data_IF_466594466518
#
_entry.id   IF_466594466518
#
_cell.length_a   1.000
_cell.length_b   1.000
_cell.length_c   1.000
_cell.angle_alpha   90.00
_cell.angle_beta   90.00
_cell.angle_gamma   90.00
#
_symmetry.space_group_name_H-M   'P 1'
#
loop_
_entity.id
_entity.type
_entity.pdbx_description
1 polymer ?
#
# COMPACT_ATOMS: atom_id res chain seq x y z
N UNK A 1 34.33 -12.15 -9.63
CA UNK A 1 34.74 -11.47 -8.72
C UNK A 1 33.23 -10.55 -7.85
N UNK A 2 33.05 -11.32 -6.89
CA UNK A 2 31.34 -11.66 -5.75
C UNK A 2 30.47 -10.55 -6.27
N UNK A 3 29.77 -10.88 -6.88
CA UNK A 3 28.10 -10.08 -6.53
C UNK A 3 27.74 -10.12 -5.38
N UNK A 4 27.90 -9.02 -4.29
CA UNK A 4 27.53 -8.66 -2.70
C UNK A 4 26.05 -9.01 -2.87
N UNK A 5 25.23 -10.37 -3.19
CA UNK A 5 24.41 -10.04 -2.27
C UNK A 5 24.03 -9.60 -0.88
N UNK A 6 23.26 -8.24 -1.36
CA UNK A 6 22.90 -8.03 -0.06
C UNK A 6 21.94 -8.71 0.81
N UNK A 7 22.15 -9.03 2.23
CA UNK A 7 20.97 -10.18 2.71
C UNK A 7 19.35 -9.46 2.99
N UNK A 8 18.79 -10.35 1.93
CA UNK A 8 17.55 -10.17 1.87
C UNK A 8 15.93 -10.01 3.27
N UNK A 9 17.05 -9.49 4.45
CA UNK A 9 16.71 -9.19 5.55
C UNK A 9 16.83 -7.72 5.86
N UNK A 10 17.45 -6.71 5.00
CA UNK A 10 17.06 -5.26 4.51
C UNK A 10 16.24 -4.95 3.98
N UNK A 11 15.82 -5.92 2.85
CA UNK A 11 14.42 -5.35 2.11
C UNK A 11 13.33 -5.32 2.93
N UNK A 12 12.60 -6.10 4.26
CA UNK A 12 11.98 -6.29 4.84
C UNK A 12 11.31 -5.25 5.91
N UNK A 13 12.23 -4.96 6.51
CA UNK A 13 12.31 -3.90 7.50
C UNK A 13 12.00 -2.45 7.14
N UNK A 14 11.79 -2.14 5.85
CA UNK A 14 11.22 -0.84 4.67
C UNK A 14 9.77 -1.05 4.41
N UNK A 15 9.14 -2.46 4.79
CA UNK A 15 8.27 -2.75 3.83
C UNK A 15 6.53 -2.52 4.58
N UNK A 16 6.84 -2.25 6.03
CA UNK A 16 5.87 -1.43 6.84
C UNK A 16 6.69 -0.38 7.53
N UNK A 17 5.32 0.48 8.63
CA UNK A 17 5.98 1.16 8.93
C UNK A 17 6.73 0.52 10.88
N UNK A 18 8.06 1.09 10.76
CA UNK A 18 8.68 0.72 11.73
C UNK A 18 8.64 1.94 13.39
N UNK A 19 7.93 0.93 14.16
CA UNK A 19 7.85 1.89 15.61
C UNK A 19 8.90 2.54 15.88
N UNK A 20 9.33 3.54 16.35
CA UNK A 20 10.81 4.14 16.61
C UNK A 20 10.25 4.71 18.47
N UNK A 21 11.07 4.22 19.32
CA UNK A 21 10.93 4.45 20.91
C UNK A 21 9.67 4.00 21.21
N UNK A 22 8.97 4.52 22.09
CA UNK A 22 7.85 3.90 23.13
C UNK A 22 6.89 3.99 22.09
N UNK A 23 6.72 3.91 20.66
CA UNK A 23 5.24 4.13 20.15
C UNK A 23 5.02 2.76 19.79
N UNK A 24 3.61 2.25 20.03
CA UNK A 24 2.79 1.32 20.01
C UNK A 24 1.58 1.37 19.04
N UNK A 25 2.29 0.25 18.07
CA UNK A 25 0.84 0.51 16.65
C UNK A 25 0.28 -0.20 16.89
N UNK A 26 -1.23 0.23 16.96
CA UNK A 26 -2.28 -0.45 17.59
C UNK A 26 -2.55 -1.32 15.98
N UNK A 27 -2.78 -2.72 16.58
CA UNK A 27 -3.28 -3.97 15.22
C UNK A 27 -4.33 -4.37 15.90
N UNK A 28 -5.38 -5.09 14.85
CA UNK A 28 -6.48 -5.53 15.68
C UNK A 28 -5.97 -6.76 16.07
N UNK A 29 -5.84 -6.98 17.74
CA UNK A 29 -5.71 -8.24 18.13
C UNK A 29 -7.31 -8.96 18.72
N UNK A 30 -7.86 -9.01 18.50
CA UNK A 30 -9.38 -9.51 18.25
C UNK A 30 -10.01 -9.56 16.79
N UNK A 31 -10.64 -10.09 15.55
CA UNK A 31 -10.91 -9.68 14.41
C UNK A 31 -12.49 -9.29 14.81
N UNK A 32 -13.05 -9.78 16.02
CA UNK A 32 -14.59 -9.21 16.37
C UNK A 32 -14.98 -7.76 16.32
N UNK A 33 -13.48 -6.88 16.76
CA UNK A 33 -13.14 -5.28 16.60
C UNK A 33 -13.29 -4.78 15.15
N UNK A 34 -13.31 -5.75 14.31
CA UNK A 34 -13.02 -4.85 12.74
C UNK A 34 -14.57 -5.05 12.24
N UNK A 35 -14.83 -3.97 11.40
CA UNK A 35 -16.45 -3.90 10.54
C UNK A 35 -16.51 -4.43 9.31
N UNK A 36 -16.92 -5.45 9.16
CA UNK A 36 -17.42 -6.50 8.18
C UNK A 36 -18.25 -5.60 7.55
N UNK A 37 -17.88 -5.85 6.02
CA UNK A 37 -18.43 -4.87 4.70
C UNK A 37 -19.82 -5.47 4.17
N UNK A 38 -20.58 -5.20 3.77
CA UNK A 38 -22.36 -5.21 3.66
C UNK A 38 -21.99 -5.71 1.92
N UNK A 39 -20.88 -5.79 1.03
CA UNK A 39 -20.69 -5.83 0.15
C UNK A 39 -21.71 -7.56 -0.66
N UNK A 40 -22.44 -7.26 -1.69
CA UNK A 40 -22.67 -8.55 -2.27
C UNK A 40 -22.00 -9.00 -3.48
N UNK A 41 -21.94 -10.55 -3.59
CA UNK A 41 -21.60 -11.04 -4.90
C UNK A 41 -22.35 -10.85 -6.13
N UNK A 42 -21.86 -9.64 -6.81
CA UNK A 42 -22.60 -9.63 -8.35
C UNK A 42 -21.85 -9.79 -9.28
N UNK A 43 -21.76 -11.03 -11.01
CA UNK A 43 -21.32 -11.15 -11.59
C UNK A 43 -20.52 -9.76 -12.36
N UNK A 44 -20.61 -9.03 -12.76
CA UNK A 44 -20.48 -7.80 -13.13
C UNK A 44 -19.46 -6.56 -12.60
N UNK A 45 -19.38 -6.54 -10.98
CA UNK A 45 -18.67 -5.88 -10.33
C UNK A 45 -17.73 -6.34 -9.77
N UNK A 46 -16.42 -5.97 -9.12
CA UNK A 46 -15.27 -6.25 -8.67
C UNK A 46 -15.26 -6.29 -7.08
N UNK A 47 -15.50 -7.37 -6.28
CA UNK A 47 -16.46 -7.20 -4.94
C UNK A 47 -14.97 -6.14 -4.53
N UNK A 48 -16.15 -5.09 -3.53
CA UNK A 48 -15.28 -3.71 -2.65
C UNK A 48 -14.52 -3.20 -3.80
N UNK A 49 -14.57 -3.48 -5.15
CA UNK A 49 -14.10 -2.36 -6.07
C UNK A 49 -14.24 -1.00 -5.80
N UNK A 50 -13.97 -0.22 -6.71
CA UNK A 50 -14.09 1.64 -6.38
C UNK A 50 -15.85 1.60 -6.22
N UNK A 51 -16.57 1.07 -7.65
CA UNK A 51 -17.80 1.08 -7.99
C UNK A 51 -18.55 0.01 -7.04
N UNK A 52 -18.42 -0.35 -5.64
CA UNK A 52 -19.13 -1.69 -5.60
C UNK A 52 -20.20 -1.06 -4.30
N UNK A 53 -20.02 0.14 -4.07
CA UNK A 53 -20.73 1.01 -3.31
C UNK A 53 -20.27 0.32 -1.58
N UNK A 54 -19.14 -0.30 -1.31
CA UNK A 54 -18.52 -1.27 -0.42
C UNK A 54 -19.06 0.07 0.89
N UNK A 55 -19.12 0.00 1.78
CA UNK A 55 -19.67 0.68 3.55
C UNK A 55 -17.46 1.27 3.81
N UNK A 56 -16.99 0.14 3.63
CA UNK A 56 -15.62 0.44 4.08
C UNK A 56 -14.76 1.34 3.45
N UNK A 57 -14.66 1.01 1.91
CA UNK A 57 -14.01 2.31 1.43
C UNK A 57 -15.00 3.53 1.19
N UNK A 58 -16.09 3.66 1.53
CA UNK A 58 -16.58 5.16 1.90
C UNK A 58 -16.42 5.62 2.90
N UNK A 59 -16.35 4.39 4.21
CA UNK A 59 -15.76 5.18 5.28
C UNK A 59 -14.05 4.70 5.67
N UNK A 60 -13.16 4.92 4.34
CA UNK A 60 -11.52 5.01 4.56
C UNK A 60 -11.38 3.67 5.09
N UNK A 61 -11.89 2.51 5.50
CA UNK A 61 -12.06 1.47 6.30
C UNK A 61 -11.59 0.34 5.24
N UNK A 62 -10.07 -0.25 5.24
CA UNK A 62 -9.70 -1.58 4.69
C UNK A 62 -10.21 -2.98 4.91
N UNK A 63 -11.25 -3.78 3.79
CA UNK A 63 -11.69 -4.65 4.28
C UNK A 63 -10.57 -6.23 4.87
N UNK A 64 -10.46 -6.52 5.88
CA UNK A 64 -9.43 -7.53 6.67
C UNK A 64 -10.12 -8.75 5.83
N UNK A 65 -8.74 -9.86 5.13
CA UNK A 65 -9.08 -10.70 4.37
C UNK A 65 -9.80 -12.21 5.10
N UNK A 66 -9.67 -11.88 6.43
CA UNK A 66 -10.38 -12.97 7.48
C UNK A 66 -11.69 -12.55 8.07
N UNK A 67 -12.51 -11.18 7.36
CA UNK A 67 -13.71 -11.17 7.75
C UNK A 67 -14.27 -10.38 6.35
N UNK A 68 -14.13 -10.18 5.81
CA UNK A 68 -14.75 -9.95 4.54
C UNK A 68 -15.35 -11.13 3.90
N UNK A 69 -16.63 -11.17 3.61
CA UNK A 69 -17.30 -12.32 2.58
C UNK A 69 -16.42 -12.80 1.39
N UNK A 70 -15.63 -11.84 1.14
CA UNK A 70 -14.95 -12.15 -0.14
C UNK A 70 -13.88 -12.45 -0.35
N UNK A 71 -13.08 -12.63 0.52
CA UNK A 71 -11.87 -13.15 1.20
C UNK A 71 -10.70 -12.42 0.21
N UNK A 72 -9.98 -13.22 -0.70
CA UNK A 72 -9.24 -12.79 -1.74
C UNK A 72 -9.53 -12.06 -2.86
N UNK A 73 -10.75 -12.28 -3.43
CA UNK A 73 -11.05 -11.43 -4.33
C UNK A 73 -11.97 -10.31 -3.79
N UNK A 74 -11.35 -9.55 -2.30
CA UNK A 74 -11.91 -8.31 -1.95
C UNK A 74 -11.01 -7.43 -2.58
N UNK A 75 -11.51 -6.50 -3.53
CA UNK A 75 -10.55 -5.14 -4.13
C UNK A 75 -10.37 -3.87 -3.09
N UNK A 76 -10.74 -4.46 -1.85
CA UNK A 76 -10.37 -2.99 -0.65
C UNK A 76 -9.15 -3.43 0.63
N UNK A 77 -8.48 -4.19 -0.54
CA UNK A 77 -7.06 -5.03 0.40
C UNK A 77 -5.36 -4.62 -0.25
N UNK A 78 -6.01 -3.08 -0.54
CA UNK A 78 -4.30 -2.29 -1.44
C UNK A 78 -3.58 -2.14 -0.50
N UNK A 79 -3.61 -2.12 0.49
CA UNK A 79 -1.96 -1.38 1.57
C UNK A 79 -1.57 -3.28 2.16
N UNK A 80 -2.63 -4.14 2.54
CA UNK A 80 -1.94 -5.57 3.41
C UNK A 80 -1.17 -6.16 1.96
N UNK A 81 -1.92 -5.79 0.65
CA UNK A 81 -1.30 -6.41 -0.41
C UNK A 81 -0.01 -5.14 -0.87
N UNK A 82 0.12 -3.80 -0.37
CA UNK A 82 0.88 -3.16 -1.34
C UNK A 82 0.51 -3.27 -2.95
N UNK A 83 -0.24 -3.23 -3.73
CA UNK A 83 -0.57 -2.94 -4.78
C UNK A 83 -0.71 -1.69 -5.15
N UNK A 84 0.66 -1.28 -5.50
CA UNK A 84 0.98 0.15 -5.81
C UNK A 84 1.34 0.42 -7.51
N UNK A 85 0.70 1.37 -8.26
CA UNK A 85 1.51 1.60 -9.43
C UNK A 85 2.77 1.54 -9.93
N UNK A 86 3.19 1.14 -10.76
CA UNK A 86 4.83 1.26 -11.12
C UNK A 86 5.57 2.41 -11.32
N UNK A 87 6.33 2.92 -10.42
CA UNK A 87 7.08 4.10 -10.47
C UNK A 87 8.31 4.36 -10.26
N UNK A 88 9.00 5.35 -10.69
CA UNK A 88 10.13 5.79 -10.51
C UNK A 88 10.90 6.91 -10.21
N UNK A 89 11.64 7.38 -9.82
CA UNK A 89 12.31 8.58 -9.43
C UNK A 89 12.89 9.47 -10.34
N UNK A 90 12.39 10.73 -10.68
CA UNK A 90 13.38 11.41 -11.64
C UNK A 90 13.43 12.83 -10.97
N UNK A 91 14.35 13.62 -11.72
CA UNK A 91 14.50 15.00 -11.84
C UNK A 91 13.67 16.20 -11.80
N UNK A 92 13.26 16.58 -11.14
CA UNK A 92 12.22 17.76 -11.40
C UNK A 92 12.90 19.10 -11.08
N UNK A 93 14.21 19.44 -11.55
CA UNK A 93 14.78 20.81 -11.32
C UNK A 93 14.94 21.07 -10.27
N UNK A 94 16.22 21.68 -10.26
CA UNK A 94 16.98 22.08 -9.03
C UNK A 94 15.93 23.44 -8.23
N UNK A 95 15.07 23.48 -8.30
CA UNK A 95 14.15 24.50 -7.35
C UNK A 95 13.29 23.04 -6.31
N UNK A 96 13.03 22.29 -6.95
CA UNK A 96 12.41 21.08 -6.61
C UNK A 96 12.93 19.52 -6.06
N UNK A 97 14.30 19.18 -6.49
CA UNK A 97 14.88 18.10 -6.67
C UNK A 97 13.99 16.98 -7.41
N UNK A 98 14.61 16.00 -6.90
CA UNK A 98 14.08 14.49 -6.88
C UNK A 98 12.19 14.29 -6.90
N UNK A 99 11.83 13.96 -7.65
CA UNK A 99 10.32 13.87 -7.81
C UNK A 99 10.08 12.23 -7.96
N UNK A 100 8.81 11.87 -8.11
CA UNK A 100 7.97 10.68 -8.34
C UNK A 100 7.50 10.25 -9.63
N UNK A 101 7.25 9.61 -10.28
CA UNK A 101 7.08 9.71 -11.49
C UNK A 101 6.20 7.87 -11.71
N UNK A 102 4.50 8.12 -12.32
CA UNK A 102 4.04 7.03 -12.44
C UNK A 102 4.55 6.32 -14.11
N UNK A 103 4.84 4.95 -13.77
CA UNK A 103 5.20 4.33 -15.30
C UNK A 103 4.04 4.38 -15.65
N UNK A 104 2.33 4.07 -15.09
CA UNK A 104 1.25 3.98 -16.29
C UNK A 104 0.18 4.74 -15.56
N UNK A 105 -1.12 5.30 -16.55
CA UNK A 105 -1.68 5.93 -16.12
C UNK A 105 -2.42 5.69 -14.99
N UNK A 106 -3.18 6.63 -14.28
CA UNK A 106 -3.56 5.76 -12.90
C UNK A 106 -4.94 6.50 -13.17
N UNK A 107 -5.69 5.84 -12.70
CA UNK A 107 -7.83 6.39 -13.17
C UNK A 107 -7.50 7.30 -11.60
N UNK A 108 -8.46 7.85 -12.15
CA UNK A 108 -9.25 8.99 -10.88
C UNK A 108 -9.27 8.91 -9.41
N UNK A 109 -9.55 7.11 -9.60
CA UNK A 109 -10.27 6.08 -8.29
C UNK A 109 -8.96 5.54 -7.90
N UNK A 110 -7.20 5.40 -8.32
CA UNK A 110 -6.41 4.81 -7.77
C UNK A 110 -5.76 5.60 -6.70
N UNK A 111 -5.39 4.43 -5.71
CA UNK A 111 -4.46 4.94 -4.97
C UNK A 111 -3.10 5.53 -5.20
N UNK A 112 -2.95 6.44 -4.77
CA UNK A 112 -1.51 7.40 -5.80
C UNK A 112 -0.07 7.01 -4.89
N UNK A 113 -0.24 6.93 -3.56
CA UNK A 113 0.59 6.14 -3.23
C UNK A 113 0.80 5.86 -1.27
N UNK A 114 1.45 4.94 -1.14
CA UNK A 114 1.33 5.05 0.84
C UNK A 114 2.69 5.19 1.15
N UNK A 115 2.84 6.35 1.79
CA UNK A 115 3.91 6.85 2.41
C UNK A 115 5.18 6.17 3.38
N UNK A 116 5.80 5.76 2.75
CA UNK A 116 6.82 4.66 3.39
C UNK A 116 8.20 5.27 3.35
N UNK A 117 8.29 6.30 4.94
CA UNK A 117 9.79 6.82 4.51
C UNK A 117 11.06 5.46 4.42
N UNK A 118 11.35 5.81 3.82
CA UNK A 118 13.03 5.07 3.26
C UNK A 118 13.08 4.38 1.95
N UNK A 119 12.32 4.28 1.20
CA UNK A 119 12.62 4.31 -0.14
C UNK A 119 13.10 5.10 -1.02
N UNK A 120 13.78 6.17 -0.86
CA UNK A 120 14.33 6.96 -1.47
C UNK A 120 15.80 7.36 -1.26
N UNK A 121 16.17 6.04 -0.50
CA UNK A 121 17.55 5.89 0.59
C UNK A 121 18.53 4.71 -0.34
N UNK A 122 17.43 4.00 -0.81
CA UNK A 122 18.55 2.48 -1.45
C UNK A 122 18.68 2.45 -3.10
N UNK A 123 18.55 3.65 -3.64
CA UNK A 123 19.80 3.91 -5.12
C UNK A 123 20.81 4.77 -4.74
N UNK A 124 21.96 3.96 -5.69
CA UNK A 124 23.25 4.64 -5.94
C UNK A 124 23.78 5.52 -5.92
N UNK A 125 22.56 6.74 -6.20
CA UNK A 125 22.97 7.91 -6.01
C UNK A 125 22.65 8.65 -4.31
N UNK A 126 23.96 8.55 -4.52
CA UNK A 126 23.81 9.78 -2.44
C UNK A 126 22.75 11.37 -3.17
N UNK A 127 21.75 11.29 -2.48
CA UNK A 127 21.02 12.32 -2.54
C UNK A 127 21.59 12.67 -0.78
N UNK A 128 22.28 13.67 -1.16
CA UNK A 128 22.82 14.92 -0.16
C UNK A 128 21.48 15.61 0.19
#
# INVERSE_FOLDING_TARGET
MTSAVLPSIASDLFLVNYPIGSVRLYRYTDLSEVLQCECKATPDVEPCGPNSGCINRELLFECVPGVCVHGEKCRNQRFTRREYPPQRPFWTGDERGWGLKTLCPIAKVGVALFYLTARLLCSPYRVF
#
